data_IF_017247170311
#
_entry.id   IF_017247170311
#
_cell.length_a   1.000
_cell.length_b   1.000
_cell.length_c   1.000
_cell.angle_alpha   90.00
_cell.angle_beta   90.00
_cell.angle_gamma   90.00
#
_symmetry.space_group_name_H-M   'P 1'
#
loop_
_entity.id
_entity.type
_entity.pdbx_description
1 polymer ?
#
# COMPACT_ATOMS: atom_id res chain seq x y z
N UNK A 1 11.02 17.05 6.17
CA UNK A 1 9.82 16.61 7.18
C UNK A 1 8.80 15.56 6.65
N UNK A 2 8.69 14.59 7.69
CA UNK A 2 7.42 13.76 7.28
C UNK A 2 6.16 13.82 7.68
N UNK A 3 5.17 13.13 7.02
CA UNK A 3 3.38 13.06 7.58
C UNK A 3 2.84 11.94 7.54
N UNK A 4 3.10 11.85 9.11
CA UNK A 4 2.16 10.20 9.13
C UNK A 4 3.25 9.98 9.55
N UNK A 5 2.23 8.73 10.79
CA UNK A 5 2.96 7.64 11.47
C UNK A 5 2.62 5.90 11.17
N UNK A 6 1.85 6.12 10.18
CA UNK A 6 1.60 4.76 9.59
C UNK A 6 2.61 4.04 8.82
N UNK A 7 2.73 2.45 8.31
CA UNK A 7 3.82 2.18 8.15
C UNK A 7 4.74 2.42 7.11
N UNK A 8 4.44 3.22 6.25
CA UNK A 8 5.31 4.32 5.35
C UNK A 8 5.57 5.27 5.58
N UNK A 9 5.38 5.97 7.04
CA UNK A 9 6.22 7.31 7.82
C UNK A 9 7.00 6.85 8.40
N UNK A 10 6.52 5.79 9.14
CA UNK A 10 7.64 4.97 10.50
C UNK A 10 8.97 4.32 9.27
N UNK A 11 8.86 3.51 8.49
CA UNK A 11 10.01 2.96 8.02
C UNK A 11 10.85 4.41 7.09
N UNK A 12 10.20 5.32 6.35
CA UNK A 12 10.90 6.31 5.93
C UNK A 12 11.50 7.40 6.92
N UNK A 13 10.75 7.73 8.14
CA UNK A 13 11.53 8.17 9.19
C UNK A 13 12.59 7.30 9.90
N UNK A 14 12.52 5.84 10.28
CA UNK A 14 13.46 5.34 10.44
C UNK A 14 14.60 5.26 9.62
N UNK A 15 14.76 4.90 8.29
CA UNK A 15 15.69 5.15 7.20
C UNK A 15 16.35 6.32 6.70
N UNK A 16 15.54 7.63 7.27
CA UNK A 16 16.33 8.73 7.13
C UNK A 16 17.06 8.89 8.63
N UNK A 17 16.66 8.26 9.35
CA UNK A 17 17.40 8.41 10.86
C UNK A 17 19.20 7.58 10.26
N UNK A 18 18.88 6.27 10.48
CA UNK A 18 19.61 5.47 9.75
C UNK A 18 21.35 6.21 9.13
N UNK A 19 20.62 7.12 8.04
CA UNK A 19 21.43 7.91 7.20
C UNK A 19 21.58 9.45 7.70
N UNK A 20 21.58 9.62 8.84
CA UNK A 20 21.92 11.23 9.42
C UNK A 20 21.30 12.03 9.03
N UNK A 21 20.10 11.84 8.23
CA UNK A 21 19.42 13.03 7.63
C UNK A 21 18.51 13.54 8.85
N UNK A 22 18.46 14.49 9.19
CA UNK A 22 17.57 15.40 9.97
C UNK A 22 16.60 15.61 9.55
N UNK A 23 15.54 15.06 9.78
CA UNK A 23 14.18 15.67 9.98
C UNK A 23 13.14 15.64 11.60
N UNK A 24 12.05 15.89 10.89
CA UNK A 24 10.86 16.25 11.67
C UNK A 24 9.65 14.55 11.48
N UNK A 25 9.46 14.06 12.40
CA UNK A 25 8.15 13.13 11.93
C UNK A 25 6.73 13.01 12.65
N UNK A 26 5.54 14.28 12.18
CA UNK A 26 4.74 14.43 12.49
C UNK A 26 2.99 13.79 12.30
N UNK A 27 2.45 13.35 13.45
CA UNK A 27 1.04 12.68 12.68
C UNK A 27 0.12 13.48 13.81
N UNK A 28 -1.35 13.15 13.32
CA UNK A 28 -2.24 13.66 13.61
C UNK A 28 -2.93 12.90 14.75
N UNK A 29 -2.37 11.32 14.80
CA UNK A 29 -2.88 10.13 15.47
C UNK A 29 -2.09 10.52 16.84
N UNK A 30 -2.89 9.87 18.36
CA UNK A 30 -2.52 9.72 19.18
C UNK A 30 -0.89 8.85 19.29
N UNK A 31 -0.63 7.93 18.62
CA UNK A 31 0.07 6.93 18.33
C UNK A 31 0.52 6.63 17.12
N UNK A 32 1.59 5.59 16.97
CA UNK A 32 1.98 4.86 15.77
C UNK A 32 0.58 3.85 15.32
N UNK A 33 0.82 3.35 13.94
CA UNK A 33 -0.40 2.81 13.37
C UNK A 33 -0.98 3.12 12.31
N UNK A 34 -1.12 4.55 12.16
CA UNK A 34 -2.48 5.04 10.95
C UNK A 34 -3.75 4.26 11.03
N UNK A 35 -4.08 4.18 10.13
CA UNK A 35 -5.47 3.10 9.69
C UNK A 35 -5.46 1.66 10.39
N UNK A 36 -4.31 1.11 10.80
CA UNK A 36 -4.36 0.12 11.84
C UNK A 36 -5.12 0.63 13.24
N UNK A 37 -5.48 1.24 13.88
CA UNK A 37 -6.01 1.94 14.50
C UNK A 37 -7.43 1.56 14.40
N UNK A 38 -8.09 1.74 13.70
CA UNK A 38 -9.41 1.82 13.35
C UNK A 38 -9.74 0.01 11.96
N UNK A 39 -8.90 0.36 11.23
CA UNK A 39 -9.28 -0.70 10.01
C UNK A 39 -8.02 -2.04 10.35
N UNK A 40 -8.85 -3.48 9.12
CA UNK A 40 -9.64 -3.45 9.22
C UNK A 40 -11.38 -3.69 10.25
N UNK A 41 -12.45 -3.95 9.56
CA UNK A 41 -13.81 -4.20 10.03
C UNK A 41 -13.67 -5.83 10.70
N UNK A 42 -12.86 -6.48 10.25
CA UNK A 42 -12.45 -8.03 10.29
C UNK A 42 -11.82 -8.07 11.40
N UNK A 43 -10.78 -6.92 12.04
CA UNK A 43 -9.96 -7.44 12.45
C UNK A 43 -8.31 -8.36 12.09
N UNK A 44 -8.43 -8.73 11.15
CA UNK A 44 -7.22 -9.39 10.65
C UNK A 44 -6.99 -8.71 8.69
N UNK A 45 -5.90 -8.74 8.63
CA UNK A 45 -4.79 -8.30 7.98
C UNK A 45 -5.12 -9.26 6.42
N UNK A 46 -4.94 -8.56 5.14
CA UNK A 46 -4.77 -9.17 3.86
C UNK A 46 -3.76 -9.99 3.57
N UNK A 47 -2.48 -9.55 4.47
CA UNK A 47 -0.97 -10.10 3.75
C UNK A 47 -0.68 -11.03 5.18
N UNK A 48 0.16 -11.80 4.67
CA UNK A 48 0.41 -12.97 5.85
C UNK A 48 2.13 -12.57 6.46
N UNK A 49 2.28 -13.07 7.44
CA UNK A 49 3.58 -13.22 8.10
C UNK A 49 3.77 -14.79 8.58
N UNK A 50 4.69 -15.22 8.21
CA UNK A 50 4.66 -16.94 8.35
C UNK A 50 5.81 -16.79 10.04
N UNK A 51 5.40 -16.97 10.73
CA UNK A 51 6.16 -17.21 12.32
C UNK A 51 7.01 -18.40 12.07
N UNK A 52 6.70 -19.74 11.21
CA UNK A 52 7.93 -20.46 10.96
C UNK A 52 8.59 -20.89 9.54
N UNK A 53 9.45 -19.90 9.05
CA UNK A 53 9.73 -19.83 7.93
C UNK A 53 10.84 -20.75 7.96
N UNK A 54 11.45 -21.07 6.42
CA UNK A 54 12.69 -22.19 6.63
C UNK A 54 14.12 -21.36 6.46
N UNK A 55 14.18 -19.99 7.05
CA UNK A 55 15.72 -19.24 7.35
C UNK A 55 14.79 -18.88 8.38
N UNK A 56 16.28 -18.52 9.25
CA UNK A 56 15.95 -17.78 10.86
C UNK A 56 15.42 -16.40 10.38
N UNK A 57 15.14 -15.57 11.55
CA UNK A 57 14.02 -14.88 11.42
C UNK A 57 15.18 -13.56 11.73
N UNK A 58 16.71 -13.62 11.96
CA UNK A 58 17.33 -12.73 12.20
C UNK A 58 18.23 -12.95 10.84
N UNK A 59 17.51 -13.26 9.91
CA UNK A 59 18.21 -13.27 8.51
C UNK A 59 17.43 -12.31 7.49
N UNK A 60 18.45 -11.67 6.51
CA UNK A 60 17.51 -10.69 5.46
C UNK A 60 16.37 -11.29 4.83
N UNK A 61 16.07 -12.77 4.56
CA UNK A 61 15.87 -13.53 3.76
C UNK A 61 14.43 -13.50 4.51
N UNK A 62 14.31 -13.43 5.55
CA UNK A 62 12.74 -13.90 6.54
C UNK A 62 12.36 -12.70 6.13
N UNK A 63 12.79 -11.84 5.66
CA UNK A 63 11.33 -10.66 4.95
C UNK A 63 10.61 -11.19 3.73
N UNK A 64 11.20 -12.32 3.04
CA UNK A 64 9.82 -12.94 1.95
C UNK A 64 8.90 -13.78 2.44
N UNK A 65 9.24 -13.82 4.13
CA UNK A 65 8.20 -14.84 4.56
C UNK A 65 7.11 -14.07 6.01
N UNK A 66 7.76 -12.77 6.17
CA UNK A 66 6.99 -11.50 6.60
C UNK A 66 6.75 -10.18 6.20
N UNK A 67 5.54 -9.77 6.19
CA UNK A 67 4.83 -9.14 4.88
C UNK A 67 4.73 -8.08 5.84
N UNK A 68 4.52 -7.56 7.29
CA UNK A 68 3.95 -7.14 8.18
C UNK A 68 4.64 -6.14 9.09
N UNK A 69 6.09 -6.54 9.50
CA UNK A 69 7.33 -6.08 10.30
C UNK A 69 7.50 -4.61 8.88
N UNK A 70 8.30 -3.94 9.55
CA UNK A 70 8.93 -2.84 8.86
C UNK A 70 10.38 -3.34 9.19
N UNK A 71 11.33 -2.78 8.28
CA UNK A 71 12.66 -3.31 7.75
C UNK A 71 13.59 -2.70 8.73
N UNK A 72 14.87 -3.48 9.69
CA UNK A 72 15.55 -2.82 10.56
C UNK A 72 16.69 -3.75 10.17
N UNK A 73 18.14 -3.11 10.09
CA UNK A 73 19.10 -3.97 10.47
C UNK A 73 19.63 -4.05 11.71
N UNK A 74 18.58 -3.60 12.67
CA UNK A 74 18.68 -3.62 14.25
C UNK A 74 18.10 -5.03 14.51
N UNK A 75 18.89 -5.95 15.67
CA UNK A 75 18.21 -6.84 16.15
C UNK A 75 16.64 -6.57 16.67
N UNK A 76 16.46 -5.45 17.46
CA UNK A 76 15.72 -4.89 18.18
C UNK A 76 13.98 -4.92 18.01
N UNK A 77 14.78 -4.59 16.37
CA UNK A 77 13.30 -3.88 15.91
C UNK A 77 13.20 -4.66 14.15
N UNK A 78 13.62 -5.67 13.84
CA UNK A 78 13.84 -6.15 13.15
C UNK A 78 12.61 -7.73 13.67
N UNK A 79 12.01 -8.03 11.73
CA UNK A 79 10.89 -9.06 12.11
C UNK A 79 10.38 -9.33 14.12
N UNK A 80 9.28 -8.22 13.74
CA UNK A 80 8.91 -8.32 15.51
C UNK A 80 7.03 -8.96 15.09
N UNK A 81 6.71 -8.91 13.99
CA UNK A 81 5.36 -9.40 13.97
C UNK A 81 5.13 -11.18 14.14
N UNK A 82 6.02 -11.56 14.11
CA UNK A 82 5.94 -13.28 14.24
C UNK A 82 5.83 -13.39 15.68
N UNK A 83 7.22 -12.58 16.42
CA UNK A 83 6.99 -12.44 17.74
C UNK A 83 5.70 -11.96 18.69
N UNK A 84 4.58 -11.27 17.99
CA UNK A 84 3.13 -10.73 18.42
C UNK A 84 2.42 -11.18 18.08
N UNK A 85 1.95 -12.25 17.07
CA UNK A 85 0.66 -12.74 16.69
C UNK A 85 0.95 -13.82 17.82
N UNK A 86 -0.46 -14.44 17.81
CA UNK A 86 -1.04 -15.63 19.21
C UNK A 86 -1.12 -16.82 18.88
N UNK A 87 -1.07 -16.76 17.26
CA UNK A 87 -0.50 -18.27 17.17
C UNK A 87 -1.93 -18.91 16.40
N UNK A 88 -3.33 -17.74 16.29
CA UNK A 88 -4.84 -18.31 15.74
C UNK A 88 -4.70 -18.04 14.14
N UNK A 89 -3.79 -17.43 13.90
CA UNK A 89 -3.78 -17.15 12.11
C UNK A 89 -2.30 -17.07 12.22
N UNK A 90 -1.56 -17.18 10.48
CA UNK A 90 -0.63 -16.45 9.86
C UNK A 90 -1.19 -15.29 9.30
N UNK A 91 -2.22 -14.74 9.25
CA UNK A 91 -2.77 -13.45 8.88
C UNK A 91 -3.06 -12.65 10.00
N UNK A 92 -2.23 -11.61 10.75
CA UNK A 92 -1.93 -10.52 12.06
C UNK A 92 -3.46 -9.93 11.99
N UNK A 93 -3.92 -9.86 13.15
CA UNK A 93 -4.99 -9.51 13.65
C UNK A 93 -5.02 -7.72 13.70
N UNK A 94 -5.68 -7.28 13.39
CA UNK A 94 -5.56 -5.70 13.53
C UNK A 94 -5.01 -4.55 14.85
N UNK A 95 -5.35 -5.39 15.90
CA UNK A 95 -4.64 -5.06 17.26
C UNK A 95 -2.65 -5.82 16.97
N UNK A 96 -2.96 -6.66 16.67
CA UNK A 96 -1.38 -6.96 16.33
C UNK A 96 -0.05 -6.35 15.61
N UNK A 97 -0.85 -5.77 14.21
CA UNK A 97 -0.50 -4.86 13.58
C UNK A 97 -0.33 -3.41 14.04
N UNK A 98 -1.28 -2.69 15.20
CA UNK A 98 -1.03 -1.44 15.63
C UNK A 98 0.43 -1.72 16.95
N UNK A 99 0.30 -3.26 17.61
CA UNK A 99 1.23 -3.62 18.31
C UNK A 99 2.07 -3.32 17.93
N UNK A 100 2.70 -4.11 16.62
CA UNK A 100 3.94 -4.12 15.72
C UNK A 100 4.54 -2.63 15.37
N UNK A 101 3.72 -1.78 14.91
CA UNK A 101 3.91 -0.49 14.30
C UNK A 101 4.23 -0.03 15.49
N UNK A 102 3.60 0.34 16.72
CA UNK A 102 4.42 0.87 18.16
C UNK A 102 5.21 -0.19 18.44
N UNK A 103 5.74 -0.82 18.80
CA UNK A 103 6.97 -2.16 19.15
C UNK A 103 7.76 -1.63 18.23
N UNK A 104 7.70 -1.21 16.62
CA UNK A 104 9.05 -0.50 15.65
C UNK A 104 9.38 0.50 15.94
N UNK A 105 8.51 1.28 16.21
CA UNK A 105 8.54 3.21 16.56
C UNK A 105 9.59 2.92 17.58
N UNK A 106 9.40 2.58 18.95
CA UNK A 106 9.84 2.73 19.99
C UNK A 106 11.34 2.06 19.96
N UNK A 107 11.37 0.45 19.40
CA UNK A 107 13.10 -0.37 19.43
C UNK A 107 13.91 0.64 18.17
N UNK A 108 13.06 0.85 17.08
CA UNK A 108 13.96 1.63 16.09
C UNK A 108 13.98 3.40 16.49
N UNK A 109 13.47 3.37 17.43
CA UNK A 109 13.61 5.02 18.13
C UNK A 109 13.38 5.95 17.32
N UNK A 110 12.36 5.88 16.27
CA UNK A 110 11.48 6.59 15.78
C UNK A 110 11.05 8.09 15.88
N UNK A 111 11.49 8.88 16.03
CA UNK A 111 10.75 10.41 16.93
C UNK A 111 9.81 11.01 16.08
N UNK A 112 8.00 10.67 17.05
CA UNK A 112 7.06 11.27 16.13
C UNK A 112 6.38 11.88 16.64
N UNK A 113 6.20 13.54 16.51
CA UNK A 113 5.20 14.25 17.01
C UNK A 113 3.84 13.45 16.70
N UNK A 114 3.42 13.36 17.77
CA UNK A 114 1.78 12.98 17.77
C UNK A 114 0.86 13.80 18.33
N UNK A 115 -0.10 13.52 17.96
CA UNK A 115 -1.57 14.61 18.18
C UNK A 115 -1.08 16.02 17.30
N UNK A 116 -0.01 16.20 16.35
CA UNK A 116 0.57 16.85 15.32
C UNK A 116 -0.28 17.01 13.98
N UNK A 117 -1.59 17.73 14.05
CA UNK A 117 -1.89 17.56 12.85
C UNK A 117 -1.24 18.45 11.67
N UNK A 118 -1.41 17.89 10.64
CA UNK A 118 -1.17 18.63 9.33
C UNK A 118 -2.50 19.21 8.44
N UNK A 119 -2.21 20.96 8.33
CA UNK A 119 -3.56 21.76 8.05
C UNK A 119 -3.18 22.69 6.87
N UNK A 120 -1.87 22.79 6.59
CA UNK A 120 -1.70 23.04 5.08
C UNK A 120 -0.36 23.10 4.83
N UNK A 121 0.13 23.67 3.75
CA UNK A 121 1.43 23.79 2.98
C UNK A 121 1.22 24.84 2.49
N UNK A 122 2.30 25.74 2.55
CA UNK A 122 2.84 26.99 1.41
C UNK A 122 4.31 26.53 1.07
N UNK A 123 4.81 27.69 -0.41
CA UNK A 123 5.90 27.59 -0.61
C UNK A 123 6.47 28.94 -0.25
N UNK A 124 7.52 29.17 0.41
CA UNK A 124 8.37 30.45 0.73
C UNK A 124 9.41 30.28 0.14
N UNK A 125 10.10 31.36 -1.07
CA UNK A 125 10.95 31.07 -1.58
C UNK A 125 11.28 29.39 -1.97
N UNK A 126 12.42 28.87 -1.76
CA UNK A 126 12.43 27.43 -1.78
C UNK A 126 12.30 26.31 -0.38
N UNK A 127 11.61 27.19 0.55
CA UNK A 127 11.42 26.30 1.69
C UNK A 127 10.00 26.11 1.40
N UNK A 128 9.45 25.07 1.66
CA UNK A 128 8.11 25.03 2.30
C UNK A 128 7.78 24.81 3.81
N UNK A 129 6.41 25.20 4.02
CA UNK A 129 6.26 25.69 5.29
C UNK A 129 5.19 25.24 5.31
N UNK A 130 4.74 24.24 6.51
CA UNK A 130 3.74 23.25 7.24
C UNK A 130 3.21 23.95 8.33
N UNK A 131 1.89 24.25 8.10
CA UNK A 131 1.00 24.32 9.10
C UNK A 131 0.77 23.60 9.89
N UNK A 132 0.39 23.36 10.51
CA UNK A 132 0.34 22.45 11.98
C UNK A 132 -1.20 22.83 12.97
N UNK A 133 -1.62 21.78 13.80
CA UNK A 133 -2.07 22.09 14.83
C UNK A 133 -1.27 22.54 16.28
N UNK A 134 0.72 22.43 16.03
CA UNK A 134 0.98 22.83 16.90
C UNK A 134 2.08 23.78 16.55
N UNK A 135 2.12 24.35 15.45
CA UNK A 135 2.83 25.29 14.94
C UNK A 135 3.24 25.33 14.03
N UNK A 136 4.32 25.96 12.99
CA UNK A 136 4.61 25.45 11.92
C UNK A 136 6.36 24.71 11.57
N UNK A 137 6.04 24.23 10.76
CA UNK A 137 7.46 23.12 10.38
C UNK A 137 7.89 23.71 8.95
N UNK A 138 9.50 24.04 9.08
CA UNK A 138 9.66 24.38 7.44
C UNK A 138 10.75 23.39 7.36
N UNK A 139 10.60 23.18 5.88
CA UNK A 139 11.51 21.55 5.25
C UNK A 139 11.96 21.71 4.11
N UNK A 140 13.10 21.92 3.06
CA UNK A 140 13.19 21.54 1.56
C UNK A 140 12.32 20.62 1.10
N UNK A 141 11.97 19.42 1.68
CA UNK A 141 11.60 18.47 1.13
C UNK A 141 10.52 17.59 2.28
N UNK A 142 9.69 17.76 1.66
CA UNK A 142 8.36 17.44 2.45
C UNK A 142 7.80 16.20 1.65
N UNK A 143 7.64 14.98 2.57
CA UNK A 143 7.78 13.48 2.33
C UNK A 143 6.41 13.41 3.18
N UNK A 144 5.02 12.95 1.99
CA UNK A 144 3.72 12.90 2.53
C UNK A 144 3.86 11.16 2.35
N UNK A 145 3.30 10.69 4.07
CA UNK A 145 2.73 9.66 4.34
C UNK A 145 1.34 9.10 5.03
N UNK A 146 0.62 9.86 4.16
CA UNK A 146 -0.65 10.19 4.71
C UNK A 146 -1.87 8.94 3.96
N UNK A 147 -1.50 8.13 3.45
CA UNK A 147 -2.29 7.08 3.10
C UNK A 147 -2.91 7.20 2.25
N UNK A 148 -3.94 5.74 1.60
CA UNK A 148 -4.81 5.91 0.86
C UNK A 148 -6.32 6.04 2.04
N UNK A 149 -6.85 7.17 2.76
CA UNK A 149 -7.23 6.61 3.76
C UNK A 149 -8.50 7.70 4.20
N UNK A 150 -8.87 8.20 2.94
CA UNK A 150 -9.82 9.76 3.23
C UNK A 150 -11.12 8.71 2.35
N UNK A 151 -12.25 8.27 3.08
CA UNK A 151 -13.65 7.47 2.66
C UNK A 151 -13.46 8.40 1.02
N UNK A 152 -14.16 7.41 -0.25
CA UNK A 152 -14.41 7.87 -1.48
C UNK A 152 -16.27 7.56 -1.77
N UNK A 153 -16.68 8.37 -2.19
CA UNK A 153 -17.82 8.09 -3.14
C UNK A 153 -17.95 8.68 -4.32
N UNK A 154 -18.35 8.02 -5.67
CA UNK A 154 -18.96 8.22 -6.87
C UNK A 154 -20.41 9.21 -6.39
N UNK A 155 -20.29 10.36 -7.44
CA UNK A 155 -21.51 11.16 -7.61
C UNK A 155 -22.72 10.18 -8.41
N UNK A 156 -23.07 9.26 -6.89
CA UNK A 156 -24.63 8.51 -7.74
C UNK A 156 -25.47 9.33 -6.82
N UNK A 157 -27.20 9.59 -7.25
CA UNK A 157 -27.76 10.23 -6.57
C UNK A 157 -28.29 9.67 -5.79
N UNK A 158 -28.12 10.05 -4.06
CA UNK A 158 -28.48 9.67 -2.93
C UNK A 158 -27.39 9.02 -2.20
N UNK A 159 -26.50 8.08 -2.77
CA UNK A 159 -25.31 7.24 -1.82
C UNK A 159 -25.10 8.10 -1.03
N UNK A 160 -24.76 9.47 -0.52
CA UNK A 160 -24.52 10.26 0.42
C UNK A 160 -25.18 9.53 1.48
N UNK A 161 -26.26 9.51 1.43
CA UNK A 161 -27.30 8.63 2.68
C UNK A 161 -27.00 7.61 3.02
N UNK A 162 -25.80 6.56 2.59
CA UNK A 162 -25.60 5.46 2.48
C UNK A 162 -24.03 5.59 3.68
N UNK A 163 -23.71 4.87 5.13
CA UNK A 163 -22.61 4.88 5.91
C UNK A 163 -21.82 4.11 4.72
N UNK A 164 -20.39 4.61 4.71
CA UNK A 164 -18.99 4.25 4.21
C UNK A 164 -18.48 2.78 5.19
N UNK A 165 -18.11 2.15 4.64
CA UNK A 165 -17.18 1.25 5.32
C UNK A 165 -17.06 1.38 6.73
N UNK A 166 -15.90 2.89 6.37
CA UNK A 166 -15.59 3.75 7.73
C UNK A 166 -16.74 3.33 8.95
N UNK A 167 -17.75 3.57 8.73
CA UNK A 167 -18.76 4.02 9.75
C UNK A 167 -19.85 2.57 9.90
N UNK A 168 -19.63 1.54 8.96
CA UNK A 168 -19.88 0.33 9.69
C UNK A 168 -20.37 0.05 10.83
N UNK A 169 -21.90 -0.68 11.56
CA UNK A 169 -21.62 -0.88 12.85
C UNK A 169 -21.54 -1.73 13.02
N UNK A 170 -21.77 -2.58 14.42
CA UNK A 170 -20.85 -4.27 14.59
C UNK A 170 -22.04 -4.92 13.75
N UNK A 171 -21.49 -6.30 13.91
CA UNK A 171 -21.71 -7.02 12.46
C UNK A 171 -23.13 -7.79 13.28
N UNK A 172 -23.44 -7.63 14.31
CA UNK A 172 -24.58 -8.51 15.19
C UNK A 172 -26.17 -7.45 14.98
N UNK A 173 -25.64 -6.23 14.64
CA UNK A 173 -26.61 -4.88 14.67
C UNK A 173 -27.31 -5.08 12.75
N UNK A 174 -26.49 -5.93 12.22
CA UNK A 174 -27.63 -6.19 11.06
C UNK A 174 -27.98 -8.09 10.95
N UNK A 175 -28.22 -8.60 11.89
CA UNK A 175 -28.98 -9.97 12.46
C UNK A 175 -30.03 -9.76 11.95
N UNK A 176 -30.69 -10.61 10.98
CA UNK A 176 -32.08 -11.12 10.18
C UNK A 176 -32.31 -9.24 9.20
N UNK A 177 -31.09 -8.33 8.61
CA UNK A 177 -31.47 -7.13 7.99
C UNK A 177 -31.22 -8.25 6.64
N UNK A 178 -31.90 -7.59 5.68
CA UNK A 178 -31.19 -7.18 4.43
C UNK A 178 -30.18 -5.99 3.81
N UNK A 179 -29.24 -6.70 3.28
CA UNK A 179 -28.55 -5.25 3.36
C UNK A 179 -27.85 -5.34 1.60
N UNK A 180 -27.67 -4.03 1.40
CA UNK A 180 -27.52 -3.83 -0.55
C UNK A 180 -25.42 -2.84 0.66
N UNK A 181 -24.22 -3.68 -0.25
CA UNK A 181 -23.35 -3.29 -0.30
C UNK A 181 -23.25 -3.04 -1.76
N UNK A 182 -22.40 -1.20 -1.89
CA UNK A 182 -22.06 -0.83 -3.09
C UNK A 182 -20.72 -1.03 -3.40
N UNK A 183 -20.09 -1.93 -4.25
CA UNK A 183 -18.50 -2.53 -4.51
C UNK A 183 -18.40 -3.86 -4.05
N UNK A 184 -17.51 -4.37 -5.48
CA UNK A 184 -17.28 -5.99 -5.29
C UNK A 184 -15.88 -6.48 -5.00
N UNK A 185 -15.11 -5.36 -4.38
CA UNK A 185 -13.77 -5.49 -4.28
C UNK A 185 -13.59 -6.11 -2.17
N UNK A 186 -12.24 -6.24 -2.01
CA UNK A 186 -11.67 -6.36 -0.99
C UNK A 186 -12.76 -6.12 0.46
N UNK A 187 -13.06 -4.54 0.15
CA UNK A 187 -13.76 -4.04 1.38
C UNK A 187 -14.96 -4.43 1.58
N UNK A 188 -16.07 -4.81 0.30
CA UNK A 188 -16.91 -5.39 0.41
C UNK A 188 -17.10 -6.71 0.54
N UNK A 189 -16.27 -7.79 0.63
CA UNK A 189 -16.40 -8.82 0.09
C UNK A 189 -15.71 -9.35 1.95
N UNK A 190 -15.20 -8.46 2.23
CA UNK A 190 -14.71 -8.29 3.96
C UNK A 190 -16.27 -7.91 4.97
N UNK A 191 -17.14 -7.26 4.27
CA UNK A 191 -17.96 -6.57 4.76
C UNK A 191 -19.20 -7.90 5.28
N UNK A 192 -19.08 -8.53 3.87
CA UNK A 192 -20.19 -9.72 3.61
C UNK A 192 -20.05 -11.13 4.56
N UNK A 193 -18.30 -11.34 4.43
CA UNK A 193 -18.05 -12.35 5.03
C UNK A 193 -18.86 -12.16 6.57
N UNK A 194 -19.08 -10.99 7.02
CA UNK A 194 -18.96 -10.37 8.41
C UNK A 194 -20.53 -10.52 8.99
N UNK A 195 -21.15 -10.54 7.92
CA UNK A 195 -22.60 -10.25 8.14
C UNK A 195 -23.14 -12.04 7.65
N UNK A 196 -22.44 -12.57 6.72
CA UNK A 196 -23.25 -14.00 6.75
C UNK A 196 -23.79 -14.68 7.91
N UNK A 197 -23.09 -14.75 8.91
CA UNK A 197 -23.99 -15.41 9.96
C UNK A 197 -25.20 -14.87 11.09
N UNK A 198 -25.02 -13.39 10.19
CA UNK A 198 -26.15 -12.44 10.62
C UNK A 198 -27.33 -11.74 10.08
N UNK A 199 -26.81 -11.61 8.85
CA UNK A 199 -27.88 -11.41 7.89
C UNK A 199 -28.56 -11.86 7.43
N UNK A 200 -29.88 -11.72 7.03
CA UNK A 200 -31.51 -12.42 6.12
C UNK A 200 -30.27 -12.57 5.06
N UNK A 201 -30.07 -11.69 3.92
CA UNK A 201 -29.92 -11.43 2.52
C UNK A 201 -28.88 -10.45 2.81
N UNK A 202 -27.41 -10.42 1.63
CA UNK A 202 -26.40 -10.04 1.17
C UNK A 202 -26.32 -9.88 -0.24
N UNK A 203 -26.63 -8.50 -0.79
CA UNK A 203 -26.57 -7.90 -2.12
C UNK A 203 -25.13 -7.06 -2.18
N UNK A 204 -24.49 -7.67 -3.31
CA UNK A 204 -22.98 -6.88 -3.44
C UNK A 204 -23.02 -6.66 -5.09
N UNK A 205 -22.81 -4.99 -5.28
CA UNK A 205 -22.93 -4.61 -6.22
C UNK A 205 -22.06 -3.56 -7.20
N UNK A 206 -21.45 -4.02 -8.49
CA UNK A 206 -20.74 -2.64 -8.92
C UNK A 206 -20.60 -3.33 -10.45
N UNK A 207 -20.51 -2.43 -11.19
CA UNK A 207 -20.19 -2.81 -12.44
C UNK A 207 -19.65 -3.67 -13.43
N UNK A 208 -18.31 -4.25 -12.95
CA UNK A 208 -17.90 -4.98 -13.83
C UNK A 208 -17.56 -6.82 -12.45
N UNK A 209 -17.25 -7.25 -13.14
CA UNK A 209 -17.38 -8.68 -13.22
C UNK A 209 -16.38 -8.77 -11.61
N UNK A 210 -16.54 -9.59 -10.46
CA UNK A 210 -15.86 -9.83 -9.71
C UNK A 210 -14.62 -10.59 -10.10
N UNK A 211 -12.82 -10.41 -9.80
CA UNK A 211 -12.03 -10.92 -9.75
C UNK A 211 -11.28 -11.64 -8.22
N UNK A 212 -11.15 -12.71 -8.32
CA UNK A 212 -9.92 -13.51 -7.08
C UNK A 212 -8.98 -13.33 -7.48
N UNK A 213 -8.23 -13.06 -6.14
CA UNK A 213 -6.76 -12.61 -6.33
C UNK A 213 -6.12 -13.92 -6.84
N UNK A 214 -6.22 -15.08 -6.34
CA UNK A 214 -5.80 -16.17 -6.73
C UNK A 214 -6.31 -16.87 -8.60
N UNK A 215 -7.15 -15.98 -9.30
CA UNK A 215 -7.18 -16.40 -10.60
C UNK A 215 -6.78 -15.34 -11.15
N UNK A 216 -6.08 -14.28 -10.59
CA UNK A 216 -5.39 -13.33 -11.11
C UNK A 216 -3.83 -13.32 -11.09
N UNK A 217 -3.81 -14.01 -9.97
CA UNK A 217 -2.20 -13.97 -9.71
C UNK A 217 -1.95 -12.84 -9.28
N UNK A 218 -2.95 -11.53 -8.69
CA UNK A 218 -2.37 -10.40 -8.23
C UNK A 218 -3.13 -10.18 -6.16
N UNK A 219 -2.37 -9.28 -5.80
CA UNK A 219 -2.72 -8.62 -4.67
C UNK A 219 -4.41 -7.62 -4.91
N UNK A 220 -4.49 -7.33 -6.20
CA UNK A 220 -5.68 -6.12 -6.56
C UNK A 220 -6.66 -7.12 -6.17
N UNK A 221 -7.17 -8.63 -6.90
CA UNK A 221 -8.08 -8.94 -6.64
C UNK A 221 -9.27 -9.07 -4.90
N UNK A 222 -10.08 -10.20 -4.92
CA UNK A 222 -10.41 -10.43 -3.76
C UNK A 222 -9.83 -11.63 -3.19
N UNK A 223 -9.39 -11.10 -2.08
CA UNK A 223 -8.46 -12.32 -1.24
C UNK A 223 -9.31 -13.56 -1.07
N UNK A 224 -8.71 -14.87 -1.28
CA UNK A 224 -9.33 -15.52 -1.48
C UNK A 224 -10.04 -16.22 0.49
N UNK A 225 -9.82 -15.64 0.92
CA UNK A 225 -9.86 -15.41 3.16
C UNK A 225 -10.90 -15.42 2.47
N UNK A 226 -12.30 -14.08 1.81
CA UNK A 226 -12.96 -13.70 1.77
C UNK A 226 -13.80 -14.29 0.70
N UNK A 227 -13.67 -15.32 0.28
CA UNK A 227 -14.16 -15.62 -0.92
C UNK A 227 -15.71 -16.54 -0.65
N UNK A 228 -16.61 -16.87 0.65
CA UNK A 228 -17.31 -17.25 1.46
C UNK A 228 -18.44 -16.41 0.79
N UNK A 229 -18.64 -15.62 0.43
CA UNK A 229 -20.21 -14.88 0.56
C UNK A 229 -20.36 -15.41 -0.98
N UNK A 230 -19.21 -15.54 -2.13
CA UNK A 230 -18.81 -15.82 -3.46
C UNK A 230 -19.18 -17.32 -3.46
N UNK A 231 -19.14 -18.46 -2.55
CA UNK A 231 -19.36 -19.47 -2.52
C UNK A 231 -20.62 -19.65 -2.28
N UNK A 232 -21.44 -18.83 -1.05
CA UNK A 232 -22.74 -18.51 -1.05
C UNK A 232 -24.03 -18.35 -2.30
N UNK A 233 -23.06 -16.92 -2.99
CA UNK A 233 -23.56 -16.32 -3.82
C UNK A 233 -23.99 -18.05 -4.97
N UNK A 234 -23.04 -18.87 -5.22
CA UNK A 234 -22.97 -19.66 -5.89
C UNK A 234 -24.06 -20.98 -5.95
N UNK A 235 -23.70 -21.10 -4.72
CA UNK A 235 -24.59 -21.95 -4.56
C UNK A 235 -26.17 -22.03 -3.84
N UNK A 236 -26.38 -20.28 -3.90
CA UNK A 236 -27.57 -19.99 -3.38
C UNK A 236 -28.29 -20.04 -2.26
N UNK A 237 -27.07 -19.21 -1.10
CA UNK A 237 -27.39 -19.40 -0.16
C UNK A 237 -27.57 -18.09 0.91
N UNK A 238 -28.19 -17.00 -0.10
CA UNK A 238 -28.86 -15.59 0.15
C UNK A 238 -27.85 -14.88 0.00
N UNK A 239 -26.32 -14.82 -0.63
CA UNK A 239 -25.54 -13.62 -0.78
C UNK A 239 -26.03 -13.43 -2.64
N UNK A 240 -26.39 -12.45 -3.02
CA UNK A 240 -26.45 -12.07 -4.99
C UNK A 240 -25.35 -11.05 -4.88
N UNK A 241 -24.03 -11.18 -6.02
CA UNK A 241 -22.78 -10.84 -5.90
C UNK A 241 -23.35 -10.25 -7.97
N UNK A 242 -24.18 -8.69 -8.31
CA UNK A 242 -24.53 -7.89 -9.63
C UNK A 242 -23.44 -7.69 -9.92
N UNK A 243 -22.70 -7.66 -11.30
CA UNK A 243 -22.47 -6.74 -12.28
C UNK A 243 -23.82 -5.96 -12.70
N UNK A 244 -23.31 -4.58 -12.00
CA UNK A 244 -24.65 -3.74 -11.60
C UNK A 244 -24.24 -1.93 -11.97
N UNK A 245 -24.77 -1.26 -12.49
CA UNK A 245 -24.70 0.20 -12.33
C UNK A 245 -25.59 0.35 -11.09
N UNK A 246 -24.88 1.40 -10.28
CA UNK A 246 -26.06 1.70 -9.24
C UNK A 246 -26.43 3.37 -9.82
N UNK A 247 -27.74 3.21 -9.87
CA UNK A 247 -28.70 4.96 -10.39
C UNK A 247 -28.90 5.88 -9.38
N UNK A 248 -29.42 5.10 -8.28
CA UNK A 248 -29.74 5.90 -7.28
C UNK A 248 -30.61 4.71 -5.64
N UNK A 249 -29.89 5.69 -5.01
CA UNK A 249 -30.06 5.23 -3.03
C UNK A 249 -30.99 6.45 -3.01
N UNK A 250 -32.49 6.04 -2.35
CA UNK A 250 -33.47 6.91 -1.78
C UNK A 250 -33.69 6.35 -0.47
N UNK A 251 -34.33 7.11 0.56
CA UNK A 251 -34.42 6.46 1.92
C UNK A 251 -36.21 6.43 1.48
N UNK A 252 -36.68 5.51 1.84
CA UNK A 252 -37.97 5.06 2.37
C UNK A 252 -38.44 4.86 3.34
N UNK A 253 -38.45 5.61 4.27
CA UNK A 253 -39.00 5.33 5.93
C UNK A 253 -37.75 5.23 6.21
N UNK A 254 -37.79 3.95 6.89
CA UNK A 254 -36.49 3.03 7.94
C UNK A 254 -35.92 2.49 7.09
N UNK A 255 -36.11 1.84 5.72
CA UNK A 255 -35.79 1.06 4.80
C UNK A 255 -34.54 2.43 3.92
N UNK A 256 -34.29 1.24 2.67
CA UNK A 256 -33.48 1.96 1.69
C UNK A 256 -34.09 1.49 -0.08
N UNK A 257 -34.64 2.37 -0.92
CA UNK A 257 -34.52 1.73 -1.94
C UNK A 257 -33.31 2.08 -3.23
N UNK A 258 -32.97 0.83 -3.81
CA UNK A 258 -31.80 1.02 -4.40
C UNK A 258 -32.18 0.70 -5.92
N UNK A 259 -32.05 1.53 -6.81
CA UNK A 259 -32.17 1.11 -8.26
C UNK A 259 -31.01 1.22 -8.83
N UNK A 260 -31.18 0.12 -9.48
CA UNK A 260 -29.62 -0.37 -10.43
C UNK A 260 -29.86 -0.67 -11.78
N UNK A 261 -28.83 -0.59 -12.55
CA UNK A 261 -28.97 -1.39 -14.20
C UNK A 261 -28.04 -2.02 -14.32
N UNK A 262 -28.45 -3.58 -14.88
CA UNK A 262 -27.57 -4.91 -14.97
C UNK A 262 -26.66 -4.65 -16.29
N UNK A 263 -25.12 -4.69 -15.98
CA UNK A 263 -24.90 -4.45 -16.51
C UNK A 263 -24.34 -5.42 -17.90
N UNK A 264 -25.16 -6.38 -17.74
CA UNK A 264 -25.07 -7.54 -19.01
C UNK A 264 -26.44 -7.32 -20.16
N UNK A 265 -27.70 -7.15 -19.28
CA UNK A 265 -28.89 -7.15 -19.62
C UNK A 265 -29.51 -5.52 -19.97
N UNK A 266 -28.79 -4.43 -19.19
CA UNK A 266 -29.20 -3.72 -19.34
C UNK A 266 -30.77 -3.32 -18.32
N UNK A 267 -30.98 -4.21 -17.75
CA UNK A 267 -32.62 -4.40 -17.48
C UNK A 267 -32.24 -3.29 -15.72
N UNK A 268 -33.04 -2.91 -15.79
CA UNK A 268 -33.59 -2.15 -14.38
C UNK A 268 -34.36 -2.68 -13.10
N UNK A 269 -33.68 -2.81 -12.17
CA UNK A 269 -34.36 -3.76 -10.94
C UNK A 269 -34.14 -2.62 -9.84
N UNK A 270 -35.04 -3.07 -8.95
CA UNK A 270 -34.96 -2.17 -7.46
C UNK A 270 -35.21 -3.22 -6.47
N UNK A 271 -34.43 -2.90 -5.39
CA UNK A 271 -34.03 -3.49 -4.17
C UNK A 271 -34.20 -2.59 -2.65
N UNK A 272 -35.57 -2.99 -2.48
CA UNK A 272 -35.34 -2.36 -1.16
C UNK A 272 -35.01 -3.39 0.38
N UNK A 273 -34.17 -2.41 0.56
CA UNK A 273 -33.35 -3.25 1.58
C UNK A 273 -33.33 -2.11 3.04
N UNK A 274 -32.82 -2.78 4.01
CA UNK A 274 -33.21 -2.27 5.56
C UNK A 274 -31.69 -1.75 5.77
N UNK A 275 -30.02 -1.66 4.99
CA UNK A 275 -28.93 -1.43 5.13
C UNK A 275 -28.68 -0.94 3.58
N UNK A 276 -28.05 0.35 3.42
CA UNK A 276 -27.06 0.00 2.30
C UNK A 276 -25.26 0.71 2.57
N UNK A 277 -24.94 0.38 2.39
CA UNK A 277 -23.22 0.55 2.66
C UNK A 277 -21.90 0.75 1.60
N UNK A 278 -21.75 1.86 1.43
CA UNK A 278 -20.98 2.15 0.52
C UNK A 278 -19.63 1.50 0.94
N UNK A 279 -18.78 0.69 0.31
CA UNK A 279 -17.54 0.33 0.05
C UNK A 279 -17.35 0.37 -1.58
N UNK A 280 -17.19 1.63 -1.28
CA UNK A 280 -16.10 2.64 -2.36
C UNK A 280 -14.94 2.95 -2.75
N UNK A 281 -14.66 2.71 -1.82
CA UNK A 281 -12.86 2.75 -1.80
C UNK A 281 -12.46 3.89 -1.18
N UNK A 282 -11.36 4.32 -1.34
CA UNK A 282 -10.69 5.57 -0.71
C UNK A 282 -10.21 6.18 -1.65
N UNK A 283 -9.58 7.51 -1.42
CA UNK A 283 -8.36 8.39 -1.85
C UNK A 283 -7.22 8.90 -0.77
N UNK A 284 -6.18 9.56 -1.09
CA UNK A 284 -5.27 9.56 -0.50
C UNK A 284 -5.70 11.48 0.16
N UNK A 285 -5.95 12.13 1.09
CA UNK A 285 -5.82 13.31 2.11
C UNK A 285 -5.22 14.26 2.00
N UNK A 286 -4.88 14.75 0.92
CA UNK A 286 -3.98 15.24 0.09
C UNK A 286 -3.81 16.90 0.46
N UNK A 287 -5.26 17.02 0.97
CA UNK A 287 -5.53 18.79 1.66
C UNK A 287 -4.98 19.73 0.35
N UNK A 288 -4.23 21.07 0.91
CA UNK A 288 -3.65 21.61 -0.19
C UNK A 288 -2.76 21.69 -1.24
N UNK A 289 -2.36 20.24 -1.44
CA UNK A 289 -1.23 19.78 -2.22
C UNK A 289 -1.60 20.54 -3.47
N UNK A 290 -3.41 20.28 -3.94
CA UNK A 290 -3.70 20.30 -5.39
C UNK A 290 -3.49 21.80 -5.57
N UNK A 291 -3.17 22.65 -4.60
CA UNK A 291 -3.17 24.38 -4.75
C UNK A 291 -1.81 24.70 -5.04
N UNK A 292 -1.09 24.16 -4.34
CA UNK A 292 0.83 24.06 -4.70
C UNK A 292 1.08 23.48 -5.70
N UNK A 293 0.08 22.89 -7.02
CA UNK A 293 0.77 21.91 -8.13
C UNK A 293 0.72 20.99 -8.27
N UNK A 294 0.24 19.48 -7.08
CA UNK A 294 0.26 18.69 -7.40
C UNK A 294 -1.08 17.90 -8.18
N UNK A 295 -0.72 17.65 -9.02
CA UNK A 295 -1.74 16.93 -10.26
C UNK A 295 -1.78 15.31 -9.42
N UNK A 296 -2.79 15.10 -9.43
CA UNK A 296 -3.96 13.59 -9.40
C UNK A 296 -4.15 13.26 -10.66
N UNK A 297 -4.14 11.60 -10.69
CA UNK A 297 -4.89 10.81 -11.99
C UNK A 297 -5.99 9.70 -11.05
N UNK A 298 -6.48 8.85 -12.21
CA UNK A 298 -7.89 8.01 -12.16
C UNK A 298 -8.95 8.45 -10.90
N UNK A 299 -9.71 7.76 -10.56
CA UNK A 299 -11.12 7.46 -9.80
C UNK A 299 -10.23 7.62 -8.22
N UNK A 300 -9.23 7.15 -7.94
CA UNK A 300 -8.54 6.87 -6.89
C UNK A 300 -7.82 8.36 -6.52
N UNK A 301 -7.81 9.66 -7.05
CA UNK A 301 -7.38 10.75 -7.28
C UNK A 301 -5.36 10.58 -6.21
N UNK A 302 -4.38 9.73 -6.97
CA UNK A 302 -3.67 9.65 -6.29
C UNK A 302 -2.54 10.40 -7.51
N UNK A 303 -1.50 10.86 -6.90
CA UNK A 303 -0.38 11.35 -6.77
C UNK A 303 0.06 11.33 -7.97
N UNK A 304 0.40 11.97 -9.67
CA UNK A 304 0.87 11.41 -10.07
C UNK A 304 2.80 11.48 -9.77
N UNK A 305 3.79 10.48 -9.90
CA UNK A 305 4.43 9.82 -9.14
C UNK A 305 5.54 9.79 -10.43
N UNK A 306 7.29 10.47 -9.81
CA UNK A 306 8.10 9.79 -10.46
C UNK A 306 8.86 8.21 -9.76
N UNK A 307 9.70 7.37 -10.58
CA UNK A 307 9.87 6.41 -9.88
C UNK A 307 10.67 6.87 -8.69
N UNK A 308 11.41 7.70 -8.43
CA UNK A 308 11.49 7.82 -6.88
C UNK A 308 10.65 8.43 -6.02
N UNK A 309 9.60 7.84 -6.47
CA UNK A 309 7.81 8.42 -5.88
C UNK A 309 7.96 10.61 -5.40
N UNK A 310 8.60 10.63 -6.36
CA UNK A 310 8.63 12.65 -6.25
C UNK A 310 7.15 12.81 -6.97
N UNK A 311 6.65 13.80 -6.43
CA UNK A 311 5.66 14.69 -7.60
C UNK A 311 6.06 14.63 -9.04
N UNK A 312 5.30 14.22 -9.65
CA UNK A 312 5.96 14.88 -11.03
C UNK A 312 5.52 16.19 -11.44
N UNK A 313 4.71 16.40 -10.89
CA UNK A 313 4.41 17.93 -11.52
C UNK A 313 4.88 18.76 -10.26
N UNK A 314 5.11 18.26 -9.01
CA UNK A 314 5.93 19.31 -8.17
C UNK A 314 7.16 19.24 -7.39
N UNK A 315 8.09 18.78 -8.63
CA UNK A 315 9.85 18.75 -7.65
C UNK A 315 9.98 19.35 -6.49
N UNK A 316 10.40 18.09 -5.20
CA UNK A 316 10.85 18.36 -3.86
C UNK A 316 9.61 17.80 -3.20
N UNK A 317 8.46 17.90 -3.93
CA UNK A 317 7.24 16.60 -2.91
C UNK A 317 7.51 15.57 -3.13
N UNK A 318 7.58 14.61 -2.17
CA UNK A 318 7.45 13.43 -1.75
C UNK A 318 6.72 12.37 -1.38
N UNK A 319 6.88 11.57 -1.54
CA UNK A 319 5.17 10.52 -0.97
C UNK A 319 5.83 9.30 -0.71
N UNK A 320 5.27 8.53 0.34
CA UNK A 320 5.41 7.07 1.39
C UNK A 320 4.49 6.45 1.15
N UNK A 321 4.91 5.34 1.92
CA UNK A 321 3.76 4.58 2.17
C UNK A 321 2.77 3.86 0.86
N UNK A 322 0.81 3.59 1.50
CA UNK A 322 0.42 2.89 0.28
C UNK A 322 -0.24 4.24 -1.13
N UNK A 323 0.79 5.43 -1.07
CA UNK A 323 0.56 6.29 -2.01
C UNK A 323 1.79 6.08 -2.73
N UNK A 324 2.92 5.36 -2.58
CA UNK A 324 3.83 4.95 -3.81
C UNK A 324 3.43 3.90 -4.80
N UNK A 325 2.01 3.69 -4.81
CA UNK A 325 1.13 2.40 -5.70
C UNK A 325 0.64 3.68 -6.74
N UNK A 326 0.40 4.66 -7.00
CA UNK A 326 0.65 5.46 -7.57
C UNK A 326 2.02 5.70 -9.35
N UNK A 327 3.36 4.97 -8.27
CA UNK A 327 3.92 5.16 -9.36
C UNK A 327 3.72 3.65 -10.33
N UNK A 328 3.49 3.33 -11.51
CA UNK A 328 3.30 2.11 -12.00
C UNK A 328 4.61 1.42 -12.19
N UNK A 329 5.57 2.05 -12.48
CA UNK A 329 6.76 0.81 -12.85
C UNK A 329 6.71 0.43 -14.69
N UNK A 330 7.20 0.00 -15.19
CA UNK A 330 7.58 -0.81 -16.53
C UNK A 330 5.73 -1.25 -16.72
N UNK A 331 5.17 -2.07 -16.01
CA UNK A 331 4.18 -2.69 -16.20
C UNK A 331 4.26 -3.44 -17.23
N UNK A 332 5.33 -4.34 -17.23
CA UNK A 332 5.84 -5.13 -18.81
C UNK A 332 4.32 -6.27 -19.12
N UNK A 333 4.10 -6.73 -18.36
CA UNK A 333 3.36 -7.77 -18.26
C UNK A 333 1.88 -7.81 -17.77
N UNK A 334 1.73 -6.16 -17.54
CA UNK A 334 0.12 -6.04 -16.70
C UNK A 334 0.40 -5.91 -15.56
N UNK A 335 1.35 -6.65 -14.64
CA UNK A 335 1.74 -6.82 -13.61
C UNK A 335 1.76 -5.93 -12.64
N UNK A 336 0.96 -5.02 -11.59
CA UNK A 336 1.36 -4.21 -11.11
C UNK A 336 2.11 -4.04 -9.51
N UNK A 337 3.27 -3.54 -9.31
CA UNK A 337 3.75 -3.37 -8.19
C UNK A 337 3.35 -3.96 -6.83
N UNK A 338 3.86 -4.19 -5.76
CA UNK A 338 3.04 -4.50 -4.62
C UNK A 338 3.41 -3.28 -3.50
N UNK A 339 2.95 -2.23 -3.78
CA UNK A 339 3.25 -0.95 -2.93
C UNK A 339 2.19 -0.60 -2.26
N UNK A 340 1.10 -1.11 -2.57
CA UNK A 340 -0.12 -1.06 -1.77
C UNK A 340 0.04 -1.62 -0.75
N UNK A 341 0.91 -2.46 0.13
CA UNK A 341 1.32 -3.43 0.82
C UNK A 341 2.14 -2.90 1.47
N UNK A 342 2.35 -3.63 2.96
CA UNK A 342 3.56 -3.42 3.74
C UNK A 342 4.72 -3.71 3.46
N UNK A 343 4.53 -5.16 2.90
CA UNK A 343 5.72 -5.74 2.56
C UNK A 343 6.37 -5.20 1.01
N UNK A 344 5.51 -4.13 0.25
CA UNK A 344 6.33 -3.68 -0.88
C UNK A 344 6.70 -1.93 -0.23
N UNK A 345 6.15 -1.47 0.06
CA UNK A 345 6.00 -0.21 -0.09
C UNK A 345 7.44 0.02 1.25
N UNK A 346 7.90 -0.50 2.07
CA UNK A 346 8.74 -0.56 3.01
C UNK A 346 9.76 -0.38 2.28
N UNK A 347 10.18 -1.32 1.18
CA UNK A 347 11.38 -1.24 0.76
C UNK A 347 11.27 0.28 -0.20
N UNK A 348 10.39 0.68 -0.85
CA UNK A 348 10.07 1.65 -1.72
C UNK A 348 10.56 3.08 -0.38
N UNK A 349 10.08 2.86 0.33
CA UNK A 349 10.73 3.70 1.87
C UNK A 349 12.36 3.80 1.53
N UNK A 350 12.94 2.68 1.89
CA UNK A 350 14.52 2.74 2.11
C UNK A 350 14.60 3.56 0.70
N UNK A 351 14.40 2.52 -0.57
CA UNK A 351 15.08 3.69 -2.17
C UNK A 351 14.72 5.00 -1.62
N UNK A 352 13.74 5.59 -1.24
CA UNK A 352 13.42 6.74 -1.44
C UNK A 352 14.39 7.59 -0.37
N UNK A 353 14.62 7.39 0.75
CA UNK A 353 15.25 7.87 1.74
C UNK A 353 16.69 8.12 1.18
N UNK A 354 17.58 6.85 0.47
CA UNK A 354 18.87 6.68 -0.15
C UNK A 354 18.83 7.50 -1.40
N UNK A 355 17.81 7.79 -2.19
CA UNK A 355 18.05 8.95 -3.20
C UNK A 355 17.84 10.61 -2.64
N UNK A 356 17.10 10.66 -1.67
CA UNK A 356 17.00 11.93 -1.08
C UNK A 356 18.22 12.03 -0.53
N UNK A 357 19.16 11.03 0.23
CA UNK A 357 20.28 11.69 1.44
C UNK A 357 21.20 11.98 0.33
N UNK A 358 21.29 10.91 -0.90
CA UNK A 358 22.59 10.69 -1.74
C UNK A 358 22.39 12.15 -2.82
N UNK A 359 21.25 12.64 -3.11
CA UNK A 359 20.60 13.69 -4.15
C UNK A 359 20.57 14.94 -3.26
N UNK A 360 20.20 15.13 -2.55
CA UNK A 360 20.31 16.26 -1.68
C UNK A 360 20.84 16.78 -0.69
N UNK A 361 21.93 15.50 0.27
CA UNK A 361 22.63 15.93 0.53
C UNK A 361 24.33 15.44 1.05
N UNK A 362 24.05 15.14 -0.14
CA UNK A 362 25.31 14.11 -0.06
C UNK A 362 26.44 13.31 0.45
N UNK A 363 25.15 12.26 0.74
CA UNK A 363 25.44 11.19 1.79
C UNK A 363 25.87 10.60 0.55
N UNK A 364 27.33 9.81 1.37
CA UNK A 364 27.77 8.64 0.39
C UNK A 364 27.25 7.71 0.38
N UNK A 365 26.75 6.73 0.01
CA UNK A 365 26.20 5.26 0.45
C UNK A 365 27.08 4.12 -0.24
N UNK A 366 27.40 3.44 0.29
CA UNK A 366 28.32 2.14 0.68
C UNK A 366 27.80 1.15 -1.27
N UNK A 367 28.69 1.97 -1.41
CA UNK A 367 29.08 1.00 -2.89
C UNK A 367 30.04 -0.35 -2.71
N UNK A 368 29.89 -1.05 -2.78
CA UNK A 368 30.51 -2.35 -2.27
C UNK A 368 31.13 -3.11 -3.97
N UNK A 369 32.49 -3.80 -4.13
CA UNK A 369 33.33 -3.87 -5.09
C UNK A 369 33.16 -5.40 -4.96
N UNK A 370 32.71 -5.87 -6.34
CA UNK A 370 33.07 -7.02 -6.39
C UNK A 370 34.13 -7.58 -7.33
N UNK A 371 34.41 -8.14 -7.10
CA UNK A 371 35.51 -9.46 -8.70
C UNK A 371 34.53 -9.77 -9.23
N UNK A 372 35.33 -9.82 -10.59
CA UNK A 372 34.49 -10.15 -11.69
C UNK A 372 33.76 -11.40 -11.46
N UNK A 373 34.59 -12.46 -11.07
CA UNK A 373 34.33 -13.91 -10.64
C UNK A 373 32.72 -13.85 -10.24
N UNK A 374 32.56 -13.01 -9.32
CA UNK A 374 31.48 -12.69 -8.35
C UNK A 374 30.34 -12.46 -8.85
N UNK A 375 30.01 -11.61 -9.90
CA UNK A 375 29.49 -10.94 -10.69
C UNK A 375 28.11 -11.90 -10.65
N UNK A 376 28.28 -13.26 -11.31
CA UNK A 376 27.18 -13.99 -11.61
C UNK A 376 26.05 -15.05 -10.29
N UNK A 377 27.11 -15.10 -9.51
CA UNK A 377 27.03 -16.01 -8.43
C UNK A 377 26.03 -15.14 -7.30
N UNK A 378 26.53 -13.62 -7.07
CA UNK A 378 25.78 -12.39 -6.19
C UNK A 378 24.88 -12.50 -6.69
N UNK A 379 24.38 -12.35 -8.45
CA UNK A 379 23.35 -11.43 -8.79
C UNK A 379 22.32 -13.23 -8.88
N UNK A 380 22.56 -14.22 -8.76
CA UNK A 380 22.00 -15.50 -8.94
C UNK A 380 21.46 -15.25 -7.00
N UNK A 381 22.47 -15.22 -6.06
CA UNK A 381 22.01 -14.77 -5.09
C UNK A 381 21.17 -14.20 -4.54
N UNK A 382 21.11 -12.84 -5.24
CA UNK A 382 20.27 -11.80 -5.13
C UNK A 382 18.64 -12.33 -5.55
N UNK A 383 18.98 -13.15 -7.05
CA UNK A 383 17.41 -13.34 -7.73
C UNK A 383 16.60 -14.16 -6.99
N UNK A 384 17.53 -15.41 -5.72
CA UNK A 384 16.47 -16.40 -5.09
C UNK A 384 16.39 -15.90 -4.01
N UNK A 385 17.24 -15.10 -2.77
CA UNK A 385 17.34 -14.86 -2.02
C UNK A 385 16.65 -13.13 -1.46
N UNK A 386 16.37 -12.11 -2.63
CA UNK A 386 16.30 -10.85 -1.79
C UNK A 386 14.61 -10.53 -2.17
N UNK A 387 14.64 -10.20 -0.89
CA UNK A 387 13.10 -9.66 -0.44
C UNK A 387 12.32 -8.77 -0.92
N UNK A 388 13.03 -8.08 -1.28
CA UNK A 388 13.03 -7.03 -1.88
C UNK A 388 12.53 -6.89 -3.67
N UNK A 389 13.00 -7.58 -4.25
CA UNK A 389 13.07 -8.15 -5.77
C UNK A 389 11.63 -8.80 -5.75
N UNK A 390 11.36 -9.67 -4.66
CA UNK A 390 10.36 -11.13 -4.76
C UNK A 390 8.63 -10.31 -4.43
N UNK A 391 8.94 -8.91 -3.32
CA UNK A 391 8.18 -8.29 -2.94
C UNK A 391 7.85 -7.23 -4.09
N UNK A 392 8.60 -6.66 -4.69
CA UNK A 392 8.38 -6.06 -5.83
C UNK A 392 8.86 -6.67 -7.35
N UNK A 393 8.51 -7.66 -7.63
CA UNK A 393 8.22 -8.00 -8.89
C UNK A 393 8.18 -7.00 -9.69
N UNK A 394 9.10 -7.19 -10.80
CA UNK A 394 8.64 -6.28 -12.36
C UNK A 394 9.03 -4.95 -12.00
N UNK A 395 9.95 -4.01 -10.59
CA UNK A 395 9.37 -3.01 -10.45
C UNK A 395 10.80 -2.34 -9.52
N UNK A 396 11.32 -3.28 -8.48
CA UNK A 396 12.74 -3.00 -7.95
C UNK A 396 13.86 -4.15 -8.49
N UNK A 397 14.72 -3.49 -9.20
CA UNK A 397 15.87 -4.81 -9.44
C UNK A 397 16.93 -4.24 -8.22
N UNK A 398 17.92 -5.01 -8.63
CA UNK A 398 19.48 -5.28 -8.18
C UNK A 398 20.22 -4.36 -9.36
N UNK A 399 21.29 -3.37 -9.25
CA UNK A 399 22.05 -3.46 -10.22
C UNK A 399 23.64 -3.27 -9.58
N UNK A 400 24.27 -3.69 -10.80
CA UNK A 400 25.41 -3.61 -10.41
C UNK A 400 26.22 -2.97 -11.78
N UNK A 401 27.09 -2.24 -11.31
CA UNK A 401 27.65 -0.96 -12.90
C UNK A 401 29.24 -1.65 -12.69
N UNK A 402 29.49 -1.04 -14.07
CA UNK A 402 30.74 -1.22 -14.49
C UNK A 402 31.52 0.08 -15.25
N UNK A 403 32.70 0.23 -14.23
CA UNK A 403 33.31 1.45 -14.90
C UNK A 403 34.97 1.18 -15.17
N UNK A 404 35.55 1.87 -16.00
CA UNK A 404 37.48 1.92 -15.85
C UNK A 404 37.84 2.11 -14.59
N UNK A 405 37.19 3.62 -13.67
CA UNK A 405 37.85 3.98 -12.66
C UNK A 405 37.60 3.41 -11.27
N UNK A 406 36.49 3.00 -11.38
CA UNK A 406 35.91 2.41 -9.73
C UNK A 406 36.01 0.31 -10.15
N UNK A 407 35.63 0.32 -10.89
CA UNK A 407 35.56 -1.36 -11.72
C UNK A 407 34.59 -2.07 -11.50
N UNK A 408 33.87 -2.81 -10.83
CA UNK A 408 32.76 -2.98 -10.73
C UNK A 408 32.28 -3.03 -9.40
N UNK A 409 31.19 -2.82 -9.42
CA UNK A 409 30.10 -2.31 -8.23
C UNK A 409 28.82 -2.67 -8.09
N UNK A 410 28.36 -3.20 -6.95
CA UNK A 410 26.85 -3.09 -6.47
C UNK A 410 26.60 -1.76 -5.96
N UNK A 411 25.38 -1.48 -6.81
CA UNK A 411 24.71 -0.08 -6.73
C UNK A 411 23.21 -0.10 -5.85
N UNK A 412 23.10 -1.21 -5.25
CA UNK A 412 22.11 -1.69 -4.61
C UNK A 412 20.62 -1.70 -5.43
N UNK A 413 19.84 -1.47 -4.49
CA UNK A 413 18.37 -1.77 -5.16
C UNK A 413 17.86 -0.48 -5.83
N UNK A 414 17.52 -0.17 -7.08
CA UNK A 414 17.15 0.93 -7.69
C UNK A 414 15.41 0.65 -8.36
N UNK A 415 14.52 1.32 -8.66
CA UNK A 415 13.35 1.43 -9.23
C UNK A 415 13.98 1.07 -10.84
N UNK A 416 12.96 -0.27 -11.14
CA UNK A 416 13.35 -0.58 -12.53
C UNK A 416 12.99 0.35 -13.84
N UNK A 417 12.20 0.71 -13.77
CA UNK A 417 12.03 1.54 -14.91
C UNK A 417 12.69 2.87 -14.99
N UNK A 418 13.38 3.52 -13.61
CA UNK A 418 14.48 4.76 -13.90
C UNK A 418 15.84 3.64 -14.42
N UNK A 419 16.23 2.65 -13.56
CA UNK A 419 17.16 2.30 -14.62
C UNK A 419 17.17 1.63 -16.36
N UNK A 420 16.18 1.39 -16.55
CA UNK A 420 15.91 1.32 -18.24
C UNK A 420 15.84 2.59 -19.35
N UNK A 421 15.22 3.91 -18.32
CA UNK A 421 15.05 5.28 -18.89
C UNK A 421 16.88 5.79 -18.69
N UNK A 422 17.25 5.43 -17.90
CA UNK A 422 18.49 6.32 -17.00
C UNK A 422 19.61 6.07 -18.08
N UNK A 423 19.97 7.33 -18.57
CA UNK A 423 21.60 6.64 -19.10
C UNK A 423 22.72 6.50 -17.94
N UNK A 424 23.86 6.01 -18.34
CA UNK A 424 24.95 5.68 -16.96
C UNK A 424 25.66 5.03 -17.85
N UNK A 425 26.79 4.56 -17.04
CA UNK A 425 27.77 3.47 -17.12
C UNK A 425 27.53 2.07 -17.69
N UNK A 426 28.01 1.61 -18.50
CA UNK A 426 27.72 0.32 -18.40
C UNK A 426 27.11 -0.50 -17.11
N UNK A 427 26.30 -1.47 -17.33
CA UNK A 427 25.71 -1.68 -16.25
C UNK A 427 24.69 -2.75 -16.35
N UNK A 428 24.56 -3.60 -15.32
CA UNK A 428 23.25 -4.68 -15.17
C UNK A 428 22.58 -5.01 -13.89
N UNK A 429 21.17 -4.39 -14.80
CA UNK A 429 20.23 -4.83 -13.40
C UNK A 429 19.55 -6.39 -13.87
N UNK A 430 19.57 -6.86 -12.16
CA UNK A 430 18.67 -8.14 -11.98
C UNK A 430 17.24 -7.63 -11.34
N UNK A 431 16.15 -9.05 -12.15
CA UNK A 431 14.81 -8.95 -10.75
C UNK A 431 14.04 -10.06 -10.94
N UNK A 432 13.10 -10.42 -10.54
CA UNK A 432 12.48 -11.03 -10.84
C UNK A 432 10.60 -10.46 -11.04
N UNK A 433 10.13 -10.77 -12.56
CA UNK A 433 8.95 -10.57 -13.50
C UNK A 433 8.41 -11.91 -13.09
N UNK A 434 7.23 -11.65 -13.39
CA UNK A 434 6.15 -12.27 -13.55
C UNK A 434 5.52 -12.55 -14.72
N UNK A 435 5.12 -13.73 -15.90
CA UNK A 435 4.24 -13.53 -17.00
C UNK A 435 2.88 -13.24 -16.41
N UNK A 436 1.54 -13.15 -17.40
CA UNK A 436 0.77 -13.46 -17.50
C UNK A 436 -0.20 -14.11 -16.91
N UNK A 437 0.67 -15.35 -16.87
CA UNK A 437 0.16 -16.97 -16.37
C UNK A 437 0.36 -16.54 -14.66
N UNK A 438 1.24 -16.05 -14.41
CA UNK A 438 1.77 -15.91 -12.98
C UNK A 438 3.30 -16.19 -12.47
N UNK A 439 3.40 -17.22 -13.78
CA UNK A 439 4.96 -17.73 -13.33
C UNK A 439 5.94 -16.40 -13.08
N UNK A 440 6.62 -17.02 -11.85
CA UNK A 440 8.19 -16.33 -11.79
C UNK A 440 9.23 -16.78 -12.79
N UNK A 441 10.04 -15.25 -13.38
CA UNK A 441 11.37 -15.85 -13.59
C UNK A 441 12.33 -14.65 -13.56
N UNK A 442 13.85 -14.98 -13.62
CA UNK A 442 14.39 -14.02 -13.16
C UNK A 442 14.47 -13.45 -14.57
N UNK A 443 15.13 -11.96 -14.13
CA UNK A 443 14.86 -11.04 -15.30
C UNK A 443 16.28 -10.22 -15.81
N UNK A 444 16.82 -10.22 -16.46
CA UNK A 444 18.09 -9.16 -16.73
C UNK A 444 18.27 -8.29 -17.83
N UNK A 445 18.46 -7.02 -17.44
CA UNK A 445 18.44 -5.68 -18.54
C UNK A 445 20.22 -4.88 -18.37
N UNK A 446 20.27 -4.96 -19.79
CA UNK A 446 21.82 -3.91 -19.66
C UNK A 446 21.45 -2.89 -20.22
N UNK A 447 22.34 -2.06 -19.48
CA UNK A 447 22.55 -0.66 -19.88
C UNK A 447 24.05 -0.70 -20.49
N UNK A 448 24.37 -0.16 -22.13
CA UNK A 448 25.45 0.29 -22.88
C UNK A 448 25.57 1.77 -22.73
N UNK A 449 26.79 2.01 -21.99
CA UNK A 449 26.83 3.71 -21.69
C UNK A 449 27.58 4.33 -22.66
#
# INVERSE_FOLDING_TARGET
MVVGSGPGGLQIGHTLTELGIRHAVISRDPSAGGMFRRFPFFQRLLSWTKPYAPVARADREYERYDWNSLVSESVEARALMPGLMDGTSYFPSRPEMERNLAAFADRANVRVRYGCRWEGTRLEGDTYVLATSDGEYRCRFPIFAVGVAEPWRPDTPGLDLAPHYADTRPAETYADREIFIVGKENSAFELASGFLQWARRIVLASPSPTKLSVTTNSLVGVRARYVQPYEDNVLGGGVVVLNASILEVARIGERFRVRIRRSNTSEELTYEVDDVIAATGWIPPLGDLGDLGVVTFGRNRLPALTPFWESASRPGVYFAGTITQAAGGLKKNGIPSNSGGVNGHRYNARVLARHIARTHFGVELPRPRLRAEDVVPFLIGELDHGPEMWHQRSYLCRVVSVTADDGIRDEGIWPLAHFVDAAGPDAVAATIEANAQGENYPAVYIRSG
#
